data_IF_692219102605
#
_entry.id   IF_692219102605
#
_cell.length_a   1.000
_cell.length_b   1.000
_cell.length_c   1.000
_cell.angle_alpha   90.00
_cell.angle_beta   90.00
_cell.angle_gamma   90.00
#
_symmetry.space_group_name_H-M   'P 1'
#
loop_
_entity.id
_entity.type
_entity.pdbx_description
1 polymer ?
#
# COMPACT_ATOMS: atom_id res chain seq x y z
N UNK A 1 0.28 11.09 16.73
CA UNK A 1 1.13 11.05 18.10
C UNK A 1 2.82 10.63 17.63
N UNK A 2 3.70 11.51 18.74
CA UNK A 2 4.86 11.80 18.29
C UNK A 2 5.39 10.78 19.03
N UNK A 3 6.97 9.77 18.88
CA UNK A 3 7.56 9.05 19.48
C UNK A 3 9.20 9.70 18.79
N UNK A 4 9.75 10.05 20.33
CA UNK A 4 10.95 10.48 20.45
C UNK A 4 11.69 9.29 21.14
N UNK A 5 13.09 9.36 20.92
CA UNK A 5 14.28 8.39 21.14
C UNK A 5 15.43 8.97 20.43
N UNK A 6 16.17 8.36 21.00
CA UNK A 6 17.88 7.98 20.47
C UNK A 6 18.30 7.06 20.65
N UNK A 7 19.17 7.18 18.90
CA UNK A 7 19.76 5.88 17.60
C UNK A 7 20.48 6.75 16.73
N UNK A 8 21.64 5.49 16.81
CA UNK A 8 23.13 5.71 15.50
C UNK A 8 22.45 5.51 13.93
N UNK A 9 22.58 5.96 13.22
CA UNK A 9 22.86 5.99 12.06
C UNK A 9 23.79 4.75 11.62
N UNK A 10 23.36 3.63 11.57
CA UNK A 10 24.59 2.54 10.61
C UNK A 10 23.97 1.77 9.59
N UNK A 11 24.70 1.21 8.53
CA UNK A 11 25.33 1.43 7.33
C UNK A 11 25.33 -0.36 6.76
N UNK A 12 24.13 -0.48 6.03
CA UNK A 12 24.55 -2.08 5.50
C UNK A 12 23.95 -2.02 4.17
N UNK A 13 24.72 -2.34 3.30
CA UNK A 13 24.60 -2.83 1.95
C UNK A 13 24.66 -1.36 0.80
N UNK A 14 25.27 -0.56 1.68
CA UNK A 14 25.44 0.74 1.15
C UNK A 14 24.21 1.45 1.27
N UNK A 15 23.20 1.14 1.83
CA UNK A 15 21.91 1.87 2.38
C UNK A 15 22.38 2.15 3.81
N UNK A 16 21.71 3.38 4.59
CA UNK A 16 21.90 3.80 5.93
C UNK A 16 20.24 3.58 6.13
N UNK A 17 20.52 3.33 7.66
CA UNK A 17 19.26 2.83 8.62
C UNK A 17 18.90 3.73 9.56
N UNK A 18 18.28 3.64 10.83
CA UNK A 18 18.20 4.25 11.75
C UNK A 18 17.53 3.09 12.59
N UNK A 19 18.00 2.66 13.39
CA UNK A 19 16.98 0.96 14.34
C UNK A 19 16.07 1.75 15.22
N UNK A 20 14.87 1.49 15.45
CA UNK A 20 13.83 1.83 16.37
C UNK A 20 13.93 0.83 17.73
N UNK A 21 14.36 1.51 18.67
CA UNK A 21 14.70 0.97 20.00
C UNK A 21 13.39 0.19 20.45
N UNK A 22 12.21 0.12 20.32
CA UNK A 22 10.94 -0.32 20.21
C UNK A 22 10.33 -1.19 19.46
N UNK A 23 9.48 -2.16 20.06
CA UNK A 23 8.59 -2.75 18.93
C UNK A 23 7.40 -2.14 18.58
N UNK A 24 7.49 -1.77 17.57
CA UNK A 24 6.43 -1.20 16.82
C UNK A 24 4.99 -1.16 16.86
N UNK A 25 4.75 -2.26 16.73
CA UNK A 25 3.54 -2.92 16.87
C UNK A 25 2.92 -3.05 18.11
N UNK A 26 3.76 -2.96 19.12
CA UNK A 26 3.37 -2.60 21.20
C UNK A 26 2.95 -1.21 20.54
N UNK A 27 3.95 -0.68 20.70
CA UNK A 27 3.85 1.05 21.03
C UNK A 27 2.98 1.97 20.14
N UNK A 28 2.53 1.60 18.68
CA UNK A 28 1.87 2.06 17.81
C UNK A 28 0.31 1.42 17.44
N UNK A 29 0.25 0.45 17.80
CA UNK A 29 -0.81 -0.55 17.20
C UNK A 29 -0.49 -1.09 15.64
N UNK A 30 0.73 -0.74 15.17
CA UNK A 30 0.43 -0.48 13.60
C UNK A 30 1.28 -1.63 13.17
N UNK A 31 0.58 -2.12 12.13
CA UNK A 31 1.53 -3.22 11.78
C UNK A 31 1.84 -2.96 9.71
N UNK A 32 2.54 -3.85 9.20
CA UNK A 32 2.52 -3.59 7.78
C UNK A 32 3.79 -2.18 7.03
N UNK A 33 2.87 -1.99 6.46
CA UNK A 33 3.83 -0.45 5.76
C UNK A 33 3.27 0.60 6.52
N UNK A 34 4.42 1.10 6.84
CA UNK A 34 3.96 2.10 8.42
C UNK A 34 4.73 3.39 7.55
N UNK A 35 3.86 4.31 6.84
CA UNK A 35 4.84 5.58 6.42
C UNK A 35 5.03 6.45 7.58
N UNK A 36 6.14 7.42 7.82
CA UNK A 36 5.71 8.20 8.89
C UNK A 36 6.62 9.35 8.57
N UNK A 37 6.52 10.63 8.51
CA UNK A 37 7.91 11.76 8.89
C UNK A 37 8.45 11.57 10.02
N UNK A 38 9.39 11.66 9.88
CA UNK A 38 11.09 11.64 10.77
C UNK A 38 11.51 12.73 10.57
N UNK A 39 11.80 13.43 11.76
CA UNK A 39 12.81 14.99 11.97
C UNK A 39 14.05 14.47 13.14
N UNK A 40 15.61 14.60 12.31
CA UNK A 40 16.35 14.26 12.61
C UNK A 40 17.13 15.74 12.68
N UNK A 41 17.47 16.48 13.72
CA UNK A 41 18.54 17.61 14.10
C UNK A 41 17.86 18.74 12.68
N UNK A 42 16.67 18.78 13.09
CA UNK A 42 16.09 20.19 12.22
C UNK A 42 15.45 19.60 11.10
N UNK A 43 16.49 18.33 10.39
CA UNK A 43 15.85 17.90 9.10
C UNK A 43 14.59 17.13 9.34
N UNK A 44 13.67 17.34 8.17
CA UNK A 44 12.31 16.58 8.34
C UNK A 44 12.24 15.68 6.93
N UNK A 45 12.09 14.27 7.22
CA UNK A 45 11.96 13.82 5.49
C UNK A 45 10.19 12.61 6.05
N UNK A 46 9.87 12.30 4.68
CA UNK A 46 9.14 11.46 5.06
C UNK A 46 9.74 9.91 4.49
N UNK A 47 9.01 8.77 5.01
CA UNK A 47 9.38 7.74 4.17
C UNK A 47 8.74 6.25 4.91
N UNK A 48 8.71 5.19 4.50
CA UNK A 48 8.24 4.32 5.11
C UNK A 48 8.89 3.13 6.27
N UNK A 49 8.74 2.49 6.63
CA UNK A 49 9.45 2.06 7.87
C UNK A 49 9.42 0.58 7.49
N UNK A 50 10.64 0.41 7.70
CA UNK A 50 11.00 -1.31 6.96
C UNK A 50 10.65 -2.11 7.63
N UNK A 51 10.15 -3.55 8.07
CA UNK A 51 9.72 -4.30 9.03
C UNK A 51 10.68 -5.17 8.88
N UNK A 52 11.66 -5.66 10.12
CA UNK A 52 12.74 -6.79 10.18
C UNK A 52 11.78 -8.05 10.85
N UNK A 53 10.40 -8.06 11.18
CA UNK A 53 9.53 -9.07 11.59
C UNK A 53 9.41 -8.47 12.93
N UNK A 54 8.47 -9.53 13.48
CA UNK A 54 8.04 -9.24 15.17
C UNK A 54 8.30 -7.80 15.87
N UNK A 55 7.41 -6.79 14.82
CA UNK A 55 7.22 -5.43 15.43
C UNK A 55 8.68 -5.01 15.47
N UNK A 56 9.66 -5.27 14.92
CA UNK A 56 10.99 -4.36 14.51
C UNK A 56 10.94 -4.27 13.18
N UNK A 57 11.18 -2.70 13.29
CA UNK A 57 11.10 -1.31 12.02
C UNK A 57 12.53 -0.47 12.48
N UNK A 58 13.13 -0.47 10.83
CA UNK A 58 14.04 0.62 10.50
C UNK A 58 13.37 1.98 9.67
N UNK A 59 14.21 3.05 10.01
CA UNK A 59 13.40 3.97 9.08
C UNK A 59 14.66 4.17 8.33
N UNK A 60 14.57 4.11 7.41
CA UNK A 60 15.69 4.34 6.03
C UNK A 60 15.74 5.71 5.38
N UNK A 61 17.53 6.37 5.75
CA UNK A 61 17.96 7.16 5.49
C UNK A 61 18.72 7.64 3.72
N UNK A 62 18.04 8.39 3.19
CA UNK A 62 18.53 8.62 2.06
C UNK A 62 20.26 9.33 2.11
N UNK A 63 20.75 8.45 1.36
CA UNK A 63 22.61 9.24 0.97
C UNK A 63 21.89 11.24 0.83
N UNK A 64 21.59 11.76 0.66
CA UNK A 64 21.43 13.01 0.85
C UNK A 64 20.85 13.91 2.21
N UNK A 65 20.16 12.97 2.73
CA UNK A 65 19.65 13.65 4.12
C UNK A 65 20.67 12.87 5.50
N UNK A 66 21.54 11.54 4.84
CA UNK A 66 22.64 11.27 5.71
C UNK A 66 23.75 12.17 5.13
N UNK A 67 24.19 12.69 3.92
CA UNK A 67 25.14 13.89 3.97
C UNK A 67 24.71 15.11 4.44
N UNK A 68 23.63 15.46 5.04
CA UNK A 68 23.54 16.67 5.40
C UNK A 68 23.25 16.84 7.27
N UNK A 69 23.22 15.29 7.87
CA UNK A 69 23.40 15.09 9.40
C UNK A 69 24.83 15.08 9.72
N UNK A 70 25.62 15.29 8.84
CA UNK A 70 27.08 14.93 9.43
C UNK A 70 26.91 13.86 10.43
N UNK A 71 28.20 12.97 11.17
CA UNK A 71 28.50 12.16 11.86
C UNK A 71 28.38 12.49 13.05
N UNK A 72 27.34 11.37 13.77
CA UNK A 72 27.33 11.79 15.59
C UNK A 72 27.26 10.59 15.58
N UNK A 73 27.64 9.99 16.93
CA UNK A 73 27.51 8.61 17.48
C UNK A 73 26.00 8.24 17.79
N UNK A 74 24.94 9.46 18.04
CA UNK A 74 23.74 9.18 18.60
C UNK A 74 22.78 10.40 18.10
N UNK A 75 21.90 10.00 17.49
CA UNK A 75 20.91 11.42 16.98
C UNK A 75 19.88 11.38 17.62
N UNK A 76 19.25 12.20 18.06
CA UNK A 76 17.32 12.62 18.50
C UNK A 76 16.96 12.04 17.55
N UNK A 77 15.78 11.43 17.23
CA UNK A 77 15.16 11.24 16.47
C UNK A 77 13.38 11.64 17.02
N UNK A 78 12.39 11.99 16.11
CA UNK A 78 11.32 12.00 16.37
C UNK A 78 10.15 11.34 15.02
N UNK A 79 9.69 10.84 15.62
CA UNK A 79 8.89 9.65 14.52
C UNK A 79 7.48 9.61 14.64
N UNK A 80 7.02 10.52 13.60
CA UNK A 80 5.40 10.76 13.58
C UNK A 80 4.99 9.65 12.28
N UNK A 81 3.88 8.87 12.64
CA UNK A 81 3.36 7.91 11.60
C UNK A 81 2.62 8.90 11.04
N UNK A 82 2.19 8.82 10.04
CA UNK A 82 1.46 9.46 8.86
C UNK A 82 0.25 8.78 9.14
N UNK A 83 -0.81 9.25 9.03
CA UNK A 83 -2.40 8.67 8.37
C UNK A 83 -2.35 8.69 7.38
N UNK A 84 -2.45 7.06 6.66
CA UNK A 84 -2.50 7.04 5.36
C UNK A 84 -3.00 5.74 5.23
N UNK A 85 -3.23 5.10 4.20
CA UNK A 85 -4.38 3.67 3.73
C UNK A 85 -3.39 2.64 4.54
N UNK A 86 -1.99 2.61 4.76
CA UNK A 86 -1.70 1.49 6.04
C UNK A 86 -2.58 1.08 6.81
N UNK A 87 -3.30 2.41 7.87
CA UNK A 87 -4.15 2.37 8.93
C UNK A 87 -5.46 2.60 8.92
N UNK A 88 -5.81 2.58 7.43
CA UNK A 88 -7.59 2.82 7.01
C UNK A 88 -8.35 1.57 8.02
N UNK A 89 -8.32 1.08 8.36
CA UNK A 89 -8.82 -0.28 8.61
C UNK A 89 -9.59 -0.10 10.21
N UNK A 90 -8.06 1.07 10.94
CA UNK A 90 -9.23 1.41 12.05
C UNK A 90 -9.96 2.32 12.63
N UNK A 91 -9.98 3.17 11.12
CA UNK A 91 -10.89 3.78 11.12
C UNK A 91 -12.37 3.95 10.51
N UNK A 92 -12.29 2.76 9.41
CA UNK A 92 -13.72 2.70 8.38
C UNK A 92 -14.78 1.91 9.11
N UNK A 93 -15.88 2.83 8.78
CA UNK A 93 -17.04 2.42 8.99
C UNK A 93 -17.50 1.22 8.46
N UNK A 94 -16.86 0.40 7.52
CA UNK A 94 -16.98 -0.82 6.67
C UNK A 94 -16.22 -1.88 7.56
N UNK A 95 -16.96 -3.35 7.07
CA UNK A 95 -16.22 -4.43 7.32
C UNK A 95 -16.70 -5.34 6.33
N UNK A 96 -16.36 -6.56 6.45
CA UNK A 96 -16.49 -8.00 5.46
C UNK A 96 -17.96 -8.35 5.71
N UNK A 97 -18.20 -8.20 6.94
CA UNK A 97 -20.00 -8.35 7.12
C UNK A 97 -20.58 -7.70 6.94
N UNK A 98 -20.05 -6.04 6.54
CA UNK A 98 -21.17 -4.69 6.59
C UNK A 98 -20.02 -3.95 5.28
N UNK A 99 -20.07 -4.71 4.08
CA UNK A 99 -19.12 -3.76 2.67
C UNK A 99 -19.84 -2.64 2.40
N UNK A 100 -18.96 -1.75 1.88
CA UNK A 100 -19.76 -0.43 1.58
C UNK A 100 -21.13 -0.80 0.22
N UNK A 101 -20.64 -2.19 -0.46
CA UNK A 101 -21.88 -2.52 -1.33
C UNK A 101 -21.54 -3.79 -1.30
N UNK A 102 -22.51 -4.79 -2.11
CA UNK A 102 -22.30 -5.69 -2.62
C UNK A 102 -22.32 -5.66 -4.02
N UNK A 103 -21.45 -6.74 -4.73
CA UNK A 103 -20.48 -6.83 -5.79
C UNK A 103 -21.56 -7.62 -6.92
N UNK A 104 -22.96 -6.97 -7.43
CA UNK A 104 -23.64 -7.74 -8.81
C UNK A 104 -23.13 -7.12 -10.04
N UNK A 105 -23.37 -5.56 -10.07
CA UNK A 105 -22.20 -4.95 -11.48
C UNK A 105 -20.99 -4.09 -10.90
N UNK A 106 -20.59 -3.79 -12.19
CA UNK A 106 -18.97 -2.95 -12.08
C UNK A 106 -19.78 -1.76 -12.64
N UNK A 107 -19.45 -0.66 -12.84
CA UNK A 107 -19.95 0.20 -13.47
C UNK A 107 -18.26 0.72 -13.75
N UNK A 108 -17.95 0.43 -15.18
CA UNK A 108 -17.09 1.03 -15.66
C UNK A 108 -16.58 2.43 -15.93
N UNK A 109 -15.03 2.66 -15.30
CA UNK A 109 -14.86 4.35 -15.31
C UNK A 109 -13.10 4.27 -16.07
N UNK A 110 -12.74 4.89 -17.44
CA UNK A 110 -11.72 5.14 -17.75
C UNK A 110 -10.56 5.48 -16.54
N UNK A 111 -9.24 4.20 -17.13
CA UNK A 111 -8.20 3.88 -16.54
C UNK A 111 -7.40 5.18 -16.66
N UNK A 112 -7.02 5.39 -15.83
CA UNK A 112 -6.22 6.82 -15.87
C UNK A 112 -4.75 6.78 -15.31
N UNK A 113 -3.57 7.04 -16.26
CA UNK A 113 -2.59 7.31 -15.72
C UNK A 113 -2.02 7.66 -14.65
N UNK A 114 -1.00 6.72 -14.17
CA UNK A 114 -0.49 6.88 -12.29
C UNK A 114 -1.63 6.35 -11.46
N UNK A 115 -2.97 5.77 -11.56
CA UNK A 115 -4.16 5.84 -10.86
C UNK A 115 -4.67 4.16 -10.44
N UNK A 116 -4.22 3.66 -11.94
CA UNK A 116 -4.93 2.27 -12.37
C UNK A 116 -5.65 1.77 -11.01
N UNK A 117 -4.30 1.02 -9.96
CA UNK A 117 -4.73 0.66 -8.70
C UNK A 117 -6.02 1.18 -7.88
N UNK A 118 -5.92 2.60 -7.97
CA UNK A 118 -6.96 3.59 -7.43
C UNK A 118 -8.45 3.41 -8.25
N UNK A 119 -8.20 2.99 -9.79
CA UNK A 119 -9.91 3.27 -10.93
C UNK A 119 -9.93 1.63 -10.47
N UNK A 120 -9.39 0.34 -10.11
CA UNK A 120 -9.56 -0.65 -10.00
C UNK A 120 -10.63 -0.92 -8.45
N UNK A 121 -9.97 -0.36 -7.36
CA UNK A 121 -11.08 0.32 -6.15
C UNK A 121 -12.23 0.63 -6.33
N UNK A 122 -12.01 2.12 -7.23
CA UNK A 122 -13.07 2.59 -7.26
C UNK A 122 -14.07 2.19 -7.85
N UNK A 123 -13.63 1.30 -8.83
CA UNK A 123 -14.68 0.77 -9.58
C UNK A 123 -15.54 -0.56 -8.91
N UNK A 124 -14.75 -1.11 -7.84
CA UNK A 124 -15.40 -1.98 -7.12
C UNK A 124 -16.02 -1.89 -5.94
N UNK A 125 -15.65 -0.65 -5.08
CA UNK A 125 -16.38 -0.04 -4.29
C UNK A 125 -18.06 0.92 -4.41
N UNK A 126 -17.79 1.13 -6.13
CA UNK A 126 -18.55 2.04 -6.11
C UNK A 126 -18.46 3.39 -6.18
N UNK A 127 -17.67 3.84 -5.71
CA UNK A 127 -17.50 5.45 -4.88
C UNK A 127 -16.44 5.91 -6.48
N UNK A 128 -16.58 7.59 -6.17
CA UNK A 128 -15.49 8.45 -7.55
C UNK A 128 -14.05 8.07 -6.84
N UNK A 129 -13.35 8.06 -8.17
CA UNK A 129 -12.15 8.10 -8.45
C UNK A 129 -11.58 9.65 -7.00
N UNK A 130 -11.69 10.89 -7.29
CA UNK A 130 -10.99 11.34 -6.07
C UNK A 130 -11.26 11.16 -4.64
N UNK A 131 -12.19 10.33 -3.97
CA UNK A 131 -12.11 9.58 -2.99
C UNK A 131 -11.28 8.16 -2.57
N UNK A 132 -11.23 7.78 -3.53
CA UNK A 132 -10.14 6.74 -3.63
C UNK A 132 -9.05 7.73 -3.78
N UNK A 133 -8.59 8.47 -4.14
CA UNK A 133 -7.24 9.15 -4.31
C UNK A 133 -6.76 9.77 -2.89
N UNK A 134 -7.99 10.76 -2.26
CA UNK A 134 -8.03 11.18 -1.15
C UNK A 134 -7.52 9.80 -0.26
N UNK A 135 -7.90 8.37 -0.02
CA UNK A 135 -7.75 7.66 0.84
C UNK A 135 -6.95 7.17 0.38
N UNK A 136 -6.06 6.57 -0.80
CA UNK A 136 -4.96 6.37 -0.95
C UNK A 136 -3.77 7.00 -1.23
N UNK A 137 -4.08 7.72 -1.08
CA UNK A 137 -2.94 8.82 -1.50
C UNK A 137 -2.76 9.20 -3.16
N UNK A 138 -1.91 10.35 -3.67
CA UNK A 138 -1.50 10.42 -4.91
C UNK A 138 -0.21 9.56 -5.38
N UNK A 139 -0.11 8.68 -5.10
CA UNK A 139 1.54 7.89 -5.29
C UNK A 139 0.83 6.49 -5.94
N UNK A 140 1.72 6.25 -6.89
CA UNK A 140 1.24 4.82 -7.53
C UNK A 140 0.84 3.41 -6.35
N UNK A 141 -0.22 2.73 -6.98
CA UNK A 141 -0.89 1.59 -6.17
C UNK A 141 0.38 0.54 -5.83
N UNK A 142 0.26 0.31 -5.10
CA UNK A 142 0.97 -1.54 -4.80
C UNK A 142 0.24 -2.22 -4.27
N UNK A 143 0.41 -3.84 -4.41
CA UNK A 143 -0.77 -4.78 -3.57
C UNK A 143 -1.15 -4.09 -2.39
N UNK A 144 -0.15 -4.26 -1.62
CA UNK A 144 -0.66 -3.63 -0.54
C UNK A 144 -1.47 -2.45 -0.14
N UNK A 145 -1.25 -0.99 -1.05
CA UNK A 145 -2.29 -0.33 -0.82
C UNK A 145 -3.59 -0.84 -1.53
N UNK A 146 -3.32 -1.42 -2.50
CA UNK A 146 -4.94 -2.04 -2.48
C UNK A 146 -5.51 -2.70 -1.83
N UNK A 147 -5.27 -3.90 -0.99
CA UNK A 147 -5.68 -4.73 -0.26
C UNK A 147 -6.31 -3.59 0.94
N UNK A 148 -5.37 -2.73 1.41
CA UNK A 148 -5.94 -2.04 2.33
C UNK A 148 -6.79 -1.21 2.36
N UNK A 149 -7.10 -0.39 0.81
CA UNK A 149 -8.66 -0.09 0.63
C UNK A 149 -9.43 -0.97 -0.07
N UNK A 150 -9.37 -1.93 -0.24
CA UNK A 150 -10.60 -3.02 -0.17
C UNK A 150 -10.86 -3.40 1.47
N UNK A 151 -9.85 -3.76 1.98
CA UNK A 151 -10.26 -3.94 3.72
C UNK A 151 -10.81 -2.69 4.15
N UNK A 152 -10.40 -1.65 4.22
CA UNK A 152 -11.53 -0.28 4.41
C UNK A 152 -13.03 0.01 3.99
N UNK A 153 -12.95 -0.58 2.43
CA UNK A 153 -14.46 -1.03 1.90
C UNK A 153 -15.25 -1.85 2.31
N UNK A 154 -14.24 -3.32 3.41
CA UNK A 154 -14.96 -4.23 3.40
C UNK A 154 -15.72 -5.47 2.24
N UNK A 155 -14.45 -5.01 1.56
CA UNK A 155 -14.54 -5.79 0.17
C UNK A 155 -13.68 -7.02 0.38
N UNK A 156 -14.44 -8.20 -0.01
CA UNK A 156 -13.72 -9.53 0.09
C UNK A 156 -12.82 -10.16 -0.94
N UNK A 157 -11.66 -10.11 -0.86
CA UNK A 157 -10.94 -10.94 -1.78
C UNK A 157 -9.56 -12.54 -1.31
N UNK A 158 -9.17 -12.72 -2.02
CA UNK A 158 -8.28 -14.27 -1.73
C UNK A 158 -7.29 -13.79 -1.29
N UNK A 159 -6.74 -14.63 0.06
CA UNK A 159 -5.53 -14.35 1.03
C UNK A 159 -4.43 -14.09 0.16
N UNK A 160 -4.00 -14.86 -1.15
CA UNK A 160 -3.02 -15.03 -1.75
C UNK A 160 -3.30 -14.64 -3.19
N UNK A 161 -2.28 -13.94 -3.91
CA UNK A 161 -2.06 -13.93 -5.03
C UNK A 161 -1.48 -14.67 -6.01
N UNK A 162 -2.04 -15.38 -7.37
CA UNK A 162 -1.64 -16.08 -7.81
C UNK A 162 -0.58 -15.52 -9.09
N UNK A 163 0.39 -15.85 -9.41
CA UNK A 163 0.90 -15.71 -10.00
C UNK A 163 1.20 -17.13 -11.32
N UNK A 164 1.20 -16.35 -12.79
CA UNK A 164 0.93 -16.98 -14.01
C UNK A 164 2.20 -17.13 -14.29
N UNK A 165 3.47 -16.97 -13.93
CA UNK A 165 4.84 -17.23 -14.12
C UNK A 165 4.65 -17.63 -15.78
N UNK A 166 4.17 -16.85 -17.25
CA UNK A 166 3.92 -16.64 -18.36
C UNK A 166 3.02 -18.55 -18.51
N UNK A 167 2.93 -19.35 -17.62
CA UNK A 167 2.17 -20.78 -17.96
C UNK A 167 0.46 -20.18 -18.34
N UNK A 168 -0.38 -21.14 -18.66
CA UNK A 168 -1.63 -20.96 -19.05
C UNK A 168 -2.40 -21.24 -17.39
N UNK A 169 -3.27 -19.90 -17.68
CA UNK A 169 -4.18 -19.73 -16.58
C UNK A 169 -5.77 -19.24 -17.28
N UNK A 170 -7.07 -19.40 -15.90
CA UNK A 170 -7.93 -18.96 -16.05
C UNK A 170 -8.18 -17.72 -14.72
N UNK A 171 -8.86 -16.54 -15.48
CA UNK A 171 -9.13 -15.61 -14.78
C UNK A 171 -10.37 -16.23 -13.91
N UNK A 172 -10.80 -15.54 -12.54
CA UNK A 172 -12.27 -16.23 -11.85
C UNK A 172 -12.50 -14.98 -12.27
N UNK A 173 -13.99 -14.70 -11.70
CA UNK A 173 -15.37 -14.20 -12.19
C UNK A 173 -14.79 -12.42 -12.50
N UNK A 174 -14.29 -12.53 -10.98
CA UNK A 174 -14.00 -10.96 -10.85
C UNK A 174 -12.32 -11.26 -10.28
N UNK A 175 -11.52 -10.23 -10.62
CA UNK A 175 -10.45 -10.13 -9.83
C UNK A 175 -9.46 -8.86 -10.24
N UNK A 176 -8.18 -8.34 -9.62
CA UNK A 176 -7.09 -7.48 -9.79
C UNK A 176 -6.32 -8.32 -10.65
N UNK A 177 -5.83 -7.65 -11.80
CA UNK A 177 -4.78 -8.04 -12.54
C UNK A 177 -3.79 -7.25 -12.42
N UNK A 178 -2.13 -7.47 -12.14
CA UNK A 178 -1.30 -7.15 -12.46
C UNK A 178 -0.51 -7.42 -13.74
N UNK A 179 -0.21 -6.14 -15.07
CA UNK A 179 0.46 -6.70 -16.23
C UNK A 179 1.68 -5.71 -15.41
N UNK A 180 2.04 -5.85 -16.92
CA UNK A 180 3.28 -4.40 -17.40
C UNK A 180 2.83 -3.44 -17.07
N UNK A 181 1.30 -2.37 -17.34
CA UNK A 181 0.94 -1.60 -17.46
C UNK A 181 0.12 -1.10 -16.29
N UNK A 182 0.48 -1.95 -15.70
CA UNK A 182 0.03 -1.84 -14.04
C UNK A 182 -1.05 -2.70 -13.59
N UNK A 183 -2.14 -1.86 -12.72
CA UNK A 183 -3.11 -2.61 -12.41
C UNK A 183 -4.77 -2.63 -12.95
N UNK A 184 -5.59 -3.50 -12.94
CA UNK A 184 -6.23 -3.70 -14.23
C UNK A 184 -7.25 -4.63 -13.44
N UNK A 185 -8.65 -4.01 -13.67
CA UNK A 185 -10.00 -5.02 -13.00
C UNK A 185 -10.37 -5.87 -14.48
N UNK A 186 -10.28 -7.06 -13.68
CA UNK A 186 -11.51 -7.98 -14.64
C UNK A 186 -12.39 -8.12 -14.68
N UNK A 187 -13.93 -8.51 -15.31
CA UNK A 187 -15.17 -8.68 -14.43
C UNK A 187 -16.12 -9.32 -15.80
N UNK A 188 -16.34 -10.42 -15.53
CA UNK A 188 -17.24 -11.34 -15.91
C UNK A 188 -16.61 -11.45 -17.43
N UNK A 189 -15.37 -11.43 -17.99
CA UNK A 189 -14.94 -11.87 -19.20
C UNK A 189 -14.64 -10.72 -19.72
N UNK A 190 -14.19 -9.35 -19.00
CA UNK A 190 -13.30 -7.94 -19.88
C UNK A 190 -12.63 -7.42 -18.97
N UNK A 191 -11.79 -6.59 -19.52
CA UNK A 191 -11.03 -5.60 -18.49
C UNK A 191 -11.43 -4.26 -17.98
N UNK A 192 -11.86 -4.02 -17.55
CA UNK A 192 -12.47 -2.75 -16.96
C UNK A 192 -12.05 -1.70 -17.21
N UNK A 193 -12.22 -0.30 -18.36
CA UNK A 193 -11.71 0.82 -18.44
C UNK A 193 -10.57 0.80 -18.82
N UNK A 194 -10.32 0.36 -19.54
CA UNK A 194 -9.25 0.23 -20.53
C UNK A 194 -9.45 -1.03 -21.97
N UNK A 195 -8.83 -0.78 -23.06
CA UNK A 195 -9.21 -1.22 -23.93
C UNK A 195 -8.00 -2.40 -24.64
N UNK A 196 -7.91 -3.19 -25.21
CA UNK A 196 -6.87 -4.00 -25.75
C UNK A 196 -5.77 -4.25 -24.59
N UNK A 197 -6.15 -4.92 -23.89
CA UNK A 197 -5.33 -5.47 -23.01
C UNK A 197 -4.68 -7.26 -23.59
N UNK A 198 -3.72 -7.48 -23.15
CA UNK A 198 -2.88 -8.35 -23.76
C UNK A 198 -3.38 -9.62 -22.40
N UNK A 199 -3.85 -10.31 -22.05
CA UNK A 199 -4.21 -11.42 -21.25
C UNK A 199 -2.39 -11.65 -20.47
N UNK A 200 -1.92 -12.54 -21.89
CA UNK A 200 -0.71 -12.76 -21.52
C UNK A 200 0.19 -12.68 -20.80
N UNK A 201 0.40 -10.94 -20.43
CA UNK A 201 1.20 -10.06 -20.01
C UNK A 201 0.81 -10.18 -18.54
N UNK A 202 -0.12 -10.86 -18.35
CA UNK A 202 -0.82 -11.18 -16.62
C UNK A 202 0.67 -11.53 -16.02
N UNK A 203 1.13 -10.94 -15.08
CA UNK A 203 2.16 -11.06 -14.22
C UNK A 203 1.30 -12.24 -12.65
N UNK A 204 0.63 -11.29 -12.45
CA UNK A 204 -0.19 -11.74 -10.81
C UNK A 204 -1.44 -11.23 -10.93
N UNK A 205 -2.57 -11.83 -10.00
CA UNK A 205 -3.82 -11.58 -10.13
C UNK A 205 -4.35 -11.80 -8.47
N UNK A 206 -5.17 -11.02 -8.33
CA UNK A 206 -6.18 -11.21 -6.76
C UNK A 206 -7.21 -11.35 -7.62
N UNK A 207 -8.32 -13.09 -6.63
CA UNK A 207 -9.41 -13.01 -6.65
C UNK A 207 -10.21 -11.88 -5.91
N UNK A 208 -11.21 -11.54 -6.38
CA UNK A 208 -12.29 -10.46 -5.61
C UNK A 208 -13.56 -11.18 -5.83
N UNK A 209 -13.90 -11.81 -4.50
CA UNK A 209 -15.60 -12.54 -4.18
C UNK A 209 -16.70 -11.65 -4.49
N UNK A 210 -17.22 -11.71 -5.57
CA UNK A 210 -18.34 -10.85 -5.79
C UNK A 210 -19.63 -12.09 -5.84
N UNK A 211 -20.90 -11.61 -5.38
CA UNK A 211 -21.91 -12.20 -5.57
C UNK A 211 -22.76 -12.84 -6.65
#
# INVERSE_FOLDING_TARGET
MIYRFRADIYTEGGRAFIRIPFNVWEETGLRGNIPCRVSVRGLRFECKLIPKGNGNYFIPVAKKTLSALGAEDEYEIEMEPIETLTRINHDSPYSKEHPIRKIDCIETIPVQAGFCGHCCVAMLAGVPLPDVVALMGKCHASWSKILEALDYYGISYASKAVFTKGGAYQLPPCCIVNNDNGFILWYKGYFCGVPDVDPKKTISYIEIFVD
#
